data_IF_178393444242
#
_entry.id   IF_178393444242
#
_cell.length_a   1.000
_cell.length_b   1.000
_cell.length_c   1.000
_cell.angle_alpha   90.00
_cell.angle_beta   90.00
_cell.angle_gamma   90.00
#
_symmetry.space_group_name_H-M   'P 1'
#
loop_
_entity.id
_entity.type
_entity.pdbx_description
1 polymer ?
#
# COMPACT_ATOMS: atom_id res chain seq x y z
N UNK A 1 16.27 -5.50 -1.75
CA UNK A 1 15.28 -4.41 -1.38
C UNK A 1 15.09 -3.88 -2.74
N UNK A 2 15.57 -2.98 -3.68
CA UNK A 2 15.56 -1.56 -3.96
C UNK A 2 14.99 -1.93 -5.44
N UNK A 3 15.57 -3.18 -6.26
CA UNK A 3 15.08 -3.31 -7.40
C UNK A 3 13.88 -3.87 -7.77
N UNK A 4 12.98 -3.73 -6.36
CA UNK A 4 11.22 -4.47 -6.54
C UNK A 4 10.75 -2.90 -5.90
N UNK A 5 11.55 -2.15 -5.57
CA UNK A 5 10.18 -0.93 -5.37
C UNK A 5 10.31 -0.24 -6.88
N UNK A 6 8.98 0.20 -6.85
CA UNK A 6 8.77 1.34 -7.36
C UNK A 6 7.40 1.71 -7.60
N UNK A 7 8.47 3.30 -7.30
CA UNK A 7 7.36 4.69 -6.94
C UNK A 7 6.61 4.73 -8.17
N UNK A 8 5.51 5.32 -7.91
CA UNK A 8 4.18 5.55 -8.69
C UNK A 8 3.86 6.49 -8.59
N UNK A 9 4.17 7.83 -9.22
CA UNK A 9 3.38 9.23 -8.63
C UNK A 9 1.97 9.09 -8.45
N UNK A 10 1.19 9.85 -7.57
CA UNK A 10 0.00 9.67 -7.91
C UNK A 10 -0.24 10.74 -8.74
N UNK A 11 -1.00 10.23 -9.34
CA UNK A 11 -2.06 11.40 -10.81
C UNK A 11 -3.61 10.72 -10.42
N UNK A 12 -4.78 11.88 -10.58
CA UNK A 12 -6.18 11.27 -10.42
C UNK A 12 -5.93 10.53 -12.12
N UNK A 13 -6.75 9.19 -11.55
CA UNK A 13 -7.30 8.22 -13.04
C UNK A 13 -6.19 7.19 -13.16
N UNK A 14 -5.02 7.39 -13.31
CA UNK A 14 -3.94 6.58 -13.44
C UNK A 14 -3.47 5.43 -12.65
N UNK A 15 -3.68 5.84 -11.03
CA UNK A 15 -2.60 5.39 -9.98
C UNK A 15 -4.15 4.30 -9.61
N UNK A 16 -4.97 4.43 -9.63
CA UNK A 16 -6.17 3.42 -9.47
C UNK A 16 -6.21 2.31 -10.47
N UNK A 17 -5.70 1.96 -11.47
CA UNK A 17 -5.02 0.94 -12.20
C UNK A 17 -4.09 -0.21 -11.24
N UNK A 18 -3.03 0.92 -10.70
CA UNK A 18 -1.58 0.19 -10.32
C UNK A 18 -2.70 -0.39 -9.23
N UNK A 19 -3.69 0.05 -8.11
CA UNK A 19 -4.09 -0.47 -6.89
C UNK A 19 -4.89 -1.84 -6.96
N UNK A 20 -4.14 -2.55 -5.76
CA UNK A 20 -4.54 -4.20 -6.14
C UNK A 20 -5.36 -4.15 -4.75
N UNK A 21 -6.21 -5.34 -5.32
CA UNK A 21 -6.79 -5.75 -4.00
C UNK A 21 -6.02 -6.27 -3.06
N UNK A 22 -6.18 -6.27 -1.58
CA UNK A 22 -5.78 -6.98 -0.17
C UNK A 22 -3.79 -7.09 -0.51
N UNK A 23 -3.76 -5.61 -1.32
CA UNK A 23 -2.21 -5.22 -1.04
C UNK A 23 -1.68 -3.99 0.06
N UNK A 24 -0.73 -4.30 0.37
CA UNK A 24 -0.38 -3.11 1.21
C UNK A 24 1.26 -2.23 0.51
N UNK A 25 0.49 -1.01 0.65
CA UNK A 25 1.20 0.21 -0.10
C UNK A 25 2.08 1.31 1.14
N UNK A 26 3.26 1.90 0.73
CA UNK A 26 3.77 3.00 1.12
C UNK A 26 3.20 4.47 0.60
N UNK A 27 2.22 5.20 0.90
CA UNK A 27 2.51 6.47 0.67
C UNK A 27 3.67 7.15 1.06
N UNK A 28 4.21 7.94 0.24
CA UNK A 28 5.15 8.98 0.35
C UNK A 28 5.19 10.34 -0.01
N UNK A 29 5.20 11.31 0.30
CA UNK A 29 5.26 12.51 0.02
C UNK A 29 6.79 13.56 0.22
N UNK A 30 6.76 13.83 -1.05
CA UNK A 30 8.48 14.36 -1.27
C UNK A 30 8.17 15.49 -2.18
N UNK A 31 9.65 16.67 -1.64
CA UNK A 31 9.60 17.86 -1.99
C UNK A 31 10.63 17.77 -3.21
N UNK A 32 10.15 18.01 -4.69
CA UNK A 32 10.80 18.03 -5.61
C UNK A 32 12.12 19.60 -5.34
N UNK A 33 13.44 18.80 -5.95
CA UNK A 33 14.37 19.79 -5.94
C UNK A 33 14.52 20.77 -6.71
N UNK A 34 13.67 20.42 -8.33
CA UNK A 34 13.77 20.94 -9.10
C UNK A 34 12.52 22.18 -9.33
N UNK A 35 11.38 21.70 -8.94
CA UNK A 35 10.21 22.36 -9.16
C UNK A 35 9.80 23.36 -7.41
N UNK A 36 10.21 23.08 -6.11
CA UNK A 36 10.41 23.15 -5.27
C UNK A 36 8.33 22.80 -4.40
N UNK A 37 8.11 21.82 -5.63
CA UNK A 37 6.38 21.29 -5.45
C UNK A 37 6.45 20.45 -4.14
N UNK A 38 5.76 19.91 -3.68
CA UNK A 38 5.13 18.74 -2.82
C UNK A 38 4.35 17.61 -3.82
N UNK A 39 5.16 16.59 -3.80
CA UNK A 39 4.48 15.80 -5.20
C UNK A 39 4.36 14.21 -4.11
N UNK A 40 3.39 13.67 -4.42
CA UNK A 40 3.13 12.37 -4.15
C UNK A 40 3.41 11.00 -4.63
N UNK A 41 3.27 9.98 -4.10
CA UNK A 41 3.76 8.56 -4.60
C UNK A 41 3.43 7.50 -3.83
N UNK A 42 3.06 6.39 -4.56
CA UNK A 42 2.80 5.22 -3.92
C UNK A 42 3.80 4.01 -4.09
N UNK A 43 4.25 3.23 -3.48
CA UNK A 43 5.21 2.06 -3.14
C UNK A 43 4.11 0.93 -3.37
N UNK A 44 4.21 0.11 -4.21
CA UNK A 44 3.44 -1.33 -3.47
C UNK A 44 4.65 -2.67 -3.09
N UNK A 45 4.17 -2.51 -1.59
CA UNK A 45 5.02 -3.42 -0.92
C UNK A 45 5.75 -4.65 -1.37
N UNK A 46 6.76 -5.01 -1.78
CA UNK A 46 7.37 -6.10 -2.29
C UNK A 46 7.87 -7.64 -1.88
N UNK A 47 6.13 -7.94 -0.82
CA UNK A 47 6.06 -9.17 0.00
C UNK A 47 6.40 -10.41 -1.00
N UNK A 48 6.33 -10.22 -2.10
CA UNK A 48 5.71 -11.71 -3.14
C UNK A 48 7.93 -11.93 -3.32
N UNK A 49 8.44 -11.07 -3.32
CA UNK A 49 9.48 -11.11 -3.41
C UNK A 49 10.23 -11.20 -2.10
N UNK A 50 10.26 -10.12 -1.17
CA UNK A 50 11.27 -10.01 -0.05
C UNK A 50 10.28 -10.63 0.97
N UNK A 51 10.88 -11.53 2.02
CA UNK A 51 9.49 -11.54 3.48
C UNK A 51 9.60 -10.05 4.22
N UNK A 52 8.49 -10.15 4.52
CA UNK A 52 8.06 -9.44 5.78
C UNK A 52 8.85 -8.60 6.31
N UNK A 53 9.17 -9.85 7.73
CA UNK A 53 9.97 -9.93 8.61
C UNK A 53 11.21 -10.19 8.13
N UNK A 54 12.65 -9.31 8.28
CA UNK A 54 13.86 -9.66 7.89
C UNK A 54 14.71 -9.54 9.27
N UNK A 55 15.63 -10.63 9.36
CA UNK A 55 16.53 -11.01 10.46
C UNK A 55 17.54 -10.12 10.37
N UNK A 56 17.91 -9.80 11.37
CA UNK A 56 19.08 -8.74 11.79
C UNK A 56 20.38 -9.76 12.36
N UNK A 57 21.59 -8.96 11.76
CA UNK A 57 22.55 -9.55 12.76
C UNK A 57 22.47 -10.10 14.42
N UNK A 58 22.65 -10.71 14.86
CA UNK A 58 22.41 -11.44 16.13
C UNK A 58 24.08 -10.07 16.80
N UNK A 59 23.18 -9.93 17.99
CA UNK A 59 24.27 -8.93 18.82
C UNK A 59 23.79 -9.34 20.33
N UNK A 60 25.48 -10.34 20.50
CA UNK A 60 25.49 -11.16 22.11
C UNK A 60 24.44 -12.04 22.01
N UNK A 61 23.78 -12.13 22.77
CA UNK A 61 22.30 -13.42 23.08
C UNK A 61 21.57 -12.66 22.78
N UNK A 62 20.67 -11.42 22.04
CA UNK A 62 19.83 -11.15 21.41
C UNK A 62 19.31 -11.23 19.98
N UNK A 63 18.54 -11.85 19.43
CA UNK A 63 18.03 -11.65 18.18
C UNK A 63 16.78 -10.62 17.49
N UNK A 64 17.23 -9.84 16.59
CA UNK A 64 16.71 -8.27 16.64
C UNK A 64 15.64 -9.36 14.53
N UNK A 65 14.51 -8.99 14.57
CA UNK A 65 14.03 -8.53 13.45
C UNK A 65 13.14 -7.54 13.10
N UNK A 66 12.91 -6.96 12.16
CA UNK A 66 12.89 -5.70 11.53
C UNK A 66 11.63 -5.71 10.26
N UNK A 67 10.51 -5.36 10.56
CA UNK A 67 9.86 -5.20 9.03
C UNK A 67 10.06 -4.52 8.45
N UNK A 68 9.44 -5.24 6.72
CA UNK A 68 9.97 -4.49 5.71
C UNK A 68 9.90 -3.18 5.59
N UNK A 69 8.69 -2.81 5.53
CA UNK A 69 8.10 -1.45 5.92
C UNK A 69 9.09 -0.29 6.27
N UNK A 70 10.19 -0.74 7.77
CA UNK A 70 10.51 -0.23 8.56
C UNK A 70 11.88 0.31 7.31
N UNK A 71 12.35 -0.96 6.83
CA UNK A 71 13.84 -0.77 5.95
C UNK A 71 13.59 -0.04 4.62
N UNK A 72 12.54 -0.33 4.45
CA UNK A 72 11.67 0.52 2.96
C UNK A 72 11.73 2.31 3.58
N UNK A 73 11.33 2.28 4.25
CA UNK A 73 11.09 3.54 5.16
C UNK A 73 12.51 4.79 5.87
N UNK A 74 13.66 3.83 6.31
CA UNK A 74 14.78 4.18 6.47
C UNK A 74 15.52 5.11 5.11
N UNK A 75 15.27 4.11 4.39
CA UNK A 75 16.14 4.11 2.65
C UNK A 75 15.69 4.62 1.58
N UNK A 76 14.03 5.26 2.03
CA UNK A 76 13.51 6.25 0.93
C UNK A 76 14.58 7.16 -0.01
N UNK A 77 15.09 8.00 1.03
CA UNK A 77 16.04 9.26 0.07
C UNK A 77 17.07 8.14 -0.99
N UNK A 78 17.55 7.04 -0.76
CA UNK A 78 18.05 6.19 -2.01
C UNK A 78 17.53 5.69 -3.10
N UNK A 79 15.80 5.81 -2.94
CA UNK A 79 14.47 5.52 -4.09
C UNK A 79 14.44 6.78 -4.33
N UNK A 80 14.13 8.38 -3.49
CA UNK A 80 14.21 9.45 -4.42
C UNK A 80 15.11 10.38 -4.58
N UNK A 81 15.95 9.68 -5.43
CA UNK A 81 16.96 10.58 -5.75
C UNK A 81 16.25 12.01 -6.56
N UNK A 82 16.69 13.46 -6.10
CA UNK A 82 16.62 14.45 -6.59
C UNK A 82 15.02 15.04 -6.03
N UNK A 83 15.11 14.34 -4.83
CA UNK A 83 14.02 14.96 -3.91
C UNK A 83 14.18 14.51 -2.39
N UNK A 84 13.65 15.28 -1.78
CA UNK A 84 13.62 15.49 -0.07
C UNK A 84 12.26 14.82 0.23
N UNK A 85 12.66 13.94 1.15
CA UNK A 85 11.19 12.45 1.53
C UNK A 85 10.88 13.72 2.96
N UNK A 86 9.59 14.23 2.35
CA UNK A 86 9.03 14.66 3.85
C UNK A 86 8.12 13.74 5.20
N UNK A 87 7.31 12.58 4.67
CA UNK A 87 6.72 11.57 5.59
C UNK A 87 6.57 10.71 4.44
N UNK A 88 5.95 9.47 4.91
CA UNK A 88 5.82 7.95 4.40
C UNK A 88 4.57 7.37 5.12
N UNK A 89 3.71 6.53 5.10
CA UNK A 89 3.12 6.01 5.48
C UNK A 89 2.53 4.92 5.07
N UNK A 90 2.07 3.86 5.88
CA UNK A 90 1.81 2.32 5.62
C UNK A 90 -0.14 2.83 5.49
N UNK A 91 -0.51 2.08 4.55
CA UNK A 91 -1.62 2.18 3.80
C UNK A 91 -2.47 0.84 3.15
N UNK A 92 -3.01 0.24 3.01
CA UNK A 92 -3.57 -1.02 2.54
C UNK A 92 -5.19 -0.83 1.73
N UNK A 93 -5.73 -1.38 1.29
CA UNK A 93 -6.56 -1.34 0.33
C UNK A 93 -7.35 -2.69 -0.01
N UNK A 94 -8.26 -2.84 0.08
CA UNK A 94 -9.44 -4.38 -0.05
C UNK A 94 -10.47 -3.86 -1.05
N UNK A 95 -11.11 -3.92 -1.99
CA UNK A 95 -11.86 -3.94 -3.20
C UNK A 95 -13.24 -4.95 -2.89
N UNK A 96 -14.39 -4.47 -3.11
CA UNK A 96 -15.26 -5.41 -3.49
C UNK A 96 -14.78 -6.45 -4.80
N UNK A 97 -15.03 -7.68 -4.18
CA UNK A 97 -14.88 -8.68 -5.35
C UNK A 97 -15.79 -8.45 -6.68
N UNK A 98 -14.78 -8.21 -7.73
CA UNK A 98 -15.63 -7.66 -8.94
C UNK A 98 -16.65 -9.08 -8.89
N UNK A 99 -18.54 -8.20 -9.18
CA UNK A 99 -19.36 -8.81 -9.55
C UNK A 99 -18.93 -9.10 -10.86
N UNK A 100 -19.02 -10.02 -12.10
CA UNK A 100 -18.96 -11.02 -12.81
C UNK A 100 -20.51 -10.61 -13.32
N UNK A 101 -20.78 -9.97 -13.79
CA UNK A 101 -22.36 -10.24 -14.37
C UNK A 101 -22.13 -10.76 -15.30
N UNK A 102 -22.46 -11.98 -15.16
CA UNK A 102 -22.75 -13.16 -16.65
C UNK A 102 -24.79 -12.71 -16.43
N UNK A 103 -24.80 -12.49 -17.65
CA UNK A 103 -26.37 -12.42 -18.44
C UNK A 103 -26.73 -10.88 -17.81
N UNK A 104 -26.20 -10.39 -19.20
CA UNK A 104 -27.24 -9.14 -20.15
C UNK A 104 -27.76 -9.30 -21.15
N UNK A 105 -28.73 -9.36 -21.44
CA UNK A 105 -29.90 -9.06 -22.56
C UNK A 105 -29.97 -8.01 -23.23
N UNK A 106 -29.65 -7.77 -24.40
CA UNK A 106 -30.20 -6.19 -25.30
C UNK A 106 -29.62 -5.08 -25.92
N UNK A 107 -29.96 -5.28 -27.01
CA UNK A 107 -28.60 -4.22 -27.61
C UNK A 107 -28.59 -2.80 -27.49
N UNK A 108 -29.56 -1.99 -27.00
CA UNK A 108 -29.62 -0.78 -26.47
C UNK A 108 -28.82 -0.11 -25.38
N UNK A 109 -28.79 -0.53 -24.60
CA UNK A 109 -28.61 -0.39 -23.37
C UNK A 109 -26.84 -0.35 -22.99
N UNK A 110 -25.93 -1.43 -24.24
CA UNK A 110 -25.01 -1.71 -24.17
C UNK A 110 -23.86 -0.52 -23.81
N UNK A 111 -23.92 0.63 -24.74
CA UNK A 111 -23.02 1.74 -25.16
C UNK A 111 -22.61 2.68 -23.61
N UNK A 112 -24.11 2.81 -23.00
CA UNK A 112 -23.97 3.87 -21.66
C UNK A 112 -23.70 2.70 -20.27
N UNK A 113 -23.94 1.20 -20.58
CA UNK A 113 -23.41 0.38 -19.87
C UNK A 113 -22.10 0.20 -20.09
N UNK A 114 -21.49 0.31 -21.11
CA UNK A 114 -19.94 -0.40 -21.24
C UNK A 114 -19.20 0.95 -20.85
N UNK A 115 -19.88 2.22 -20.76
CA UNK A 115 -19.13 3.14 -20.25
C UNK A 115 -18.85 2.93 -18.74
N UNK A 116 -20.18 2.80 -18.08
CA UNK A 116 -20.12 2.64 -16.32
C UNK A 116 -19.69 1.55 -16.07
N UNK A 117 -19.50 0.25 -16.98
CA UNK A 117 -18.97 -0.84 -16.52
C UNK A 117 -17.65 -0.87 -16.65
N UNK A 118 -17.03 -0.23 -17.65
CA UNK A 118 -15.42 0.14 -17.82
C UNK A 118 -14.97 0.90 -16.51
N UNK A 119 -15.81 1.64 -15.93
CA UNK A 119 -15.72 2.41 -14.47
C UNK A 119 -15.69 1.48 -13.48
N UNK A 120 -16.56 0.36 -13.72
CA UNK A 120 -17.02 -0.69 -12.49
C UNK A 120 -15.69 -2.12 -12.70
N UNK A 121 -15.03 -2.00 -14.03
CA UNK A 121 -14.43 -3.19 -13.89
C UNK A 121 -13.39 -2.92 -13.06
N UNK A 122 -12.86 -1.98 -12.85
CA UNK A 122 -11.41 -1.66 -11.59
C UNK A 122 -12.54 -1.43 -9.89
N UNK A 123 -13.01 -2.79 -9.27
CA UNK A 123 -14.04 -2.63 -7.99
C UNK A 123 -13.81 -1.41 -7.46
N UNK A 124 -15.05 -0.78 -6.90
CA UNK A 124 -14.92 -0.16 -5.80
C UNK A 124 -13.72 -0.49 -4.74
N UNK A 125 -12.75 0.83 -4.10
CA UNK A 125 -12.21 0.37 -3.07
C UNK A 125 -13.15 0.08 -2.14
N UNK A 126 -13.18 -0.90 -1.36
CA UNK A 126 -14.16 -1.53 -0.23
C UNK A 126 -13.72 -1.03 1.24
N UNK A 127 -12.45 -0.85 1.48
CA UNK A 127 -12.00 -0.21 2.29
C UNK A 127 -10.34 0.03 2.39
N UNK A 128 -10.21 1.32 2.93
CA UNK A 128 -8.91 2.12 2.91
C UNK A 128 -8.32 1.50 4.48
N UNK A 129 -7.12 1.23 4.94
CA UNK A 129 -6.59 1.30 6.13
C UNK A 129 -5.59 2.09 5.77
N UNK A 130 -5.83 2.94 6.72
CA UNK A 130 -4.23 3.65 7.08
C UNK A 130 -3.59 3.77 8.12
N UNK A 131 -2.17 4.56 8.40
CA UNK A 131 -1.45 4.73 9.64
C UNK A 131 -2.14 6.13 10.43
N UNK A 132 -3.21 6.05 11.43
CA UNK A 132 -3.27 6.76 12.11
C UNK A 132 -2.65 8.07 12.21
N UNK A 133 -1.22 8.02 12.35
CA UNK A 133 -0.48 9.46 12.31
C UNK A 133 -0.42 9.90 10.77
N UNK A 134 -1.17 9.42 9.80
CA UNK A 134 -1.01 10.40 8.39
C UNK A 134 -1.39 11.51 8.62
N UNK A 135 -0.93 12.49 8.43
CA UNK A 135 -1.39 13.78 8.35
C UNK A 135 -3.06 14.31 7.40
N UNK A 136 -3.48 14.92 8.23
CA UNK A 136 -5.02 15.14 6.98
C UNK A 136 -5.10 15.45 6.16
N UNK A 137 -4.47 16.54 5.54
CA UNK A 137 -4.03 17.16 4.20
C UNK A 137 -3.55 15.59 3.69
N UNK A 138 -2.45 15.21 3.76
CA UNK A 138 -2.11 13.68 2.95
C UNK A 138 -3.15 12.97 3.02
N UNK A 139 -3.75 12.55 4.49
CA UNK A 139 -5.29 11.61 3.88
C UNK A 139 -6.07 11.97 2.76
N UNK A 140 -6.43 13.55 2.99
CA UNK A 140 -7.25 14.28 1.93
C UNK A 140 -6.82 13.89 0.66
N UNK A 141 -5.50 14.19 0.58
CA UNK A 141 -4.81 13.92 -1.09
C UNK A 141 -5.38 12.61 -1.63
N UNK A 142 -5.14 11.33 -0.75
CA UNK A 142 -5.22 10.36 -0.86
C UNK A 142 -6.67 9.75 -1.31
N UNK A 143 -7.35 10.63 -0.20
CA UNK A 143 -8.84 10.06 -0.75
C UNK A 143 -9.15 10.39 -2.04
N UNK A 144 -9.55 11.99 -2.69
CA UNK A 144 -9.67 12.46 -3.34
C UNK A 144 -8.63 11.76 -4.93
N UNK A 145 -7.69 11.37 -4.93
CA UNK A 145 -6.82 10.72 -5.88
C UNK A 145 -7.41 9.65 -6.11
N UNK A 146 -7.73 9.21 -4.97
CA UNK A 146 -8.22 7.33 -5.38
C UNK A 146 -9.90 7.30 -5.22
N UNK A 147 -10.49 8.47 -5.27
CA UNK A 147 -12.03 8.51 -4.83
C UNK A 147 -12.38 7.32 -4.01
N UNK A 148 -12.32 7.52 -2.69
CA UNK A 148 -12.38 6.89 -1.42
C UNK A 148 -13.43 7.56 -0.45
N UNK A 149 -14.65 7.19 -0.45
CA UNK A 149 -15.53 7.42 0.67
C UNK A 149 -15.15 7.76 1.86
N UNK A 150 -15.68 8.73 2.92
CA UNK A 150 -15.14 8.81 4.17
C UNK A 150 -15.95 7.17 4.97
N UNK A 151 -16.92 6.58 4.45
CA UNK A 151 -17.27 4.94 5.19
C UNK A 151 -16.87 4.28 5.06
N UNK A 152 -15.39 4.07 3.93
CA UNK A 152 -14.49 3.13 3.39
C UNK A 152 -13.03 3.18 4.23
N UNK A 153 -13.14 4.34 4.65
CA UNK A 153 -11.31 5.03 5.63
C UNK A 153 -11.53 4.52 7.03
N UNK A 154 -10.38 3.55 7.31
CA UNK A 154 -10.38 2.69 8.51
C UNK A 154 -8.96 3.06 8.90
N UNK A 155 -8.76 3.85 10.32
CA UNK A 155 -7.77 4.17 11.34
C UNK A 155 -7.21 3.15 11.48
N UNK A 156 -6.04 2.61 11.15
CA UNK A 156 -4.97 1.65 11.38
C UNK A 156 -3.68 2.02 12.52
N UNK A 157 -2.49 1.60 12.73
CA UNK A 157 -1.36 1.69 13.08
C UNK A 157 -0.12 1.93 12.38
N UNK A 158 0.84 1.67 12.10
CA UNK A 158 2.21 1.93 11.74
C UNK A 158 2.33 0.62 10.94
N UNK A 159 2.16 -0.60 11.61
CA UNK A 159 2.31 -1.71 10.75
C UNK A 159 0.56 -2.67 10.91
N UNK A 160 0.25 -2.20 9.54
CA UNK A 160 -1.00 -3.15 8.69
C UNK A 160 -0.80 -4.13 8.44
N UNK A 161 -1.81 -5.11 8.33
CA UNK A 161 -1.77 -6.86 8.38
C UNK A 161 -1.34 -7.90 9.54
N UNK A 162 -1.82 -7.73 10.26
CA UNK A 162 -1.74 -8.33 11.56
C UNK A 162 -1.22 -10.03 11.80
N UNK A 163 -1.66 -10.11 10.32
CA UNK A 163 -2.19 -11.47 10.10
C UNK A 163 -1.30 -12.17 9.57
N UNK A 164 -0.45 -11.43 9.34
CA UNK A 164 1.13 -11.89 8.88
C UNK A 164 1.94 -12.22 10.31
N UNK A 165 1.74 -11.25 11.26
CA UNK A 165 2.79 -12.16 12.62
C UNK A 165 2.53 -13.79 12.60
N UNK A 166 1.20 -14.40 12.10
CA UNK A 166 1.81 -15.93 12.28
C UNK A 166 2.49 -16.81 11.59
N UNK A 167 3.35 -15.51 10.42
CA UNK A 167 4.73 -16.19 9.43
C UNK A 167 5.88 -15.44 10.53
N UNK A 168 5.19 -14.50 11.29
CA UNK A 168 6.96 -14.44 12.20
C UNK A 168 8.34 -15.41 12.17
N UNK A 169 9.41 -15.51 11.95
CA UNK A 169 10.16 -16.08 11.81
C UNK A 169 10.74 -16.44 13.35
N UNK A 170 10.97 -17.71 13.33
CA UNK A 170 11.72 -17.96 14.69
C UNK A 170 13.38 -17.72 14.92
N UNK A 171 13.94 -17.18 15.14
CA UNK A 171 15.46 -16.55 14.86
C UNK A 171 16.29 -17.64 15.79
N UNK A 172 14.85 -17.86 17.06
CA UNK A 172 16.11 -18.50 18.43
C UNK A 172 15.76 -20.10 17.88
N UNK A 173 16.75 -21.28 17.64
CA UNK A 173 16.41 -22.50 17.49
C UNK A 173 16.24 -23.19 18.96
N UNK A 174 16.43 -22.81 19.78
CA UNK A 174 16.37 -23.22 20.99
C UNK A 174 14.86 -22.82 21.68
N UNK A 175 14.08 -22.04 21.10
CA UNK A 175 12.39 -21.84 21.66
C UNK A 175 11.39 -22.61 20.85
N UNK A 176 11.03 -23.45 21.59
CA UNK A 176 9.97 -24.53 20.65
C UNK A 176 8.89 -23.60 20.20
N UNK A 177 8.49 -24.13 19.13
CA UNK A 177 7.10 -23.29 18.43
C UNK A 177 6.27 -23.39 19.52
N UNK A 178 5.53 -22.40 19.74
CA UNK A 178 3.99 -22.64 20.46
C UNK A 178 3.31 -23.63 19.72
N UNK A 179 2.46 -24.64 20.40
CA UNK A 179 1.64 -25.63 19.64
C UNK A 179 0.79 -24.53 18.95
N UNK A 180 0.50 -24.89 18.01
CA UNK A 180 -1.02 -24.54 17.77
C UNK A 180 -2.05 -24.81 18.00
#
# INVERSE_FOLDING_TARGET
VFPYLQPVKIEKEKVRMFLRDKRQYLAVRVRCHETERMEYFIIKMPYSKVPRFVELPKQGDNYYLMFLEDIVKANLAEVFVGYDVDCSYCCKISRDADVFVDDVPSENMVEKLKEKVKKRKIGAIARFVYDRKMPADFLEFLTDAFSIDSEELVPGDKHLNLEDLSSLPNPNPDLKPLAK
#
